data_IF_102088041178
#
_entry.id   IF_102088041178
#
_cell.length_a   1.000
_cell.length_b   1.000
_cell.length_c   1.000
_cell.angle_alpha   90.00
_cell.angle_beta   90.00
_cell.angle_gamma   90.00
#
_symmetry.space_group_name_H-M   'P 1'
#
loop_
_entity.id
_entity.type
_entity.pdbx_description
1 polymer ?
#
# COMPACT_ATOMS: atom_id res chain seq x y z
N UNK A 1 -56.25 -34.24 -42.63
CA UNK A 1 -55.66 -33.44 -41.10
C UNK A 1 -53.87 -34.16 -41.55
N UNK A 2 -52.87 -32.68 -41.46
CA UNK A 2 -51.36 -32.36 -41.74
C UNK A 2 -51.40 -32.01 -40.16
N UNK A 3 -50.18 -32.58 -39.75
CA UNK A 3 -49.88 -32.47 -38.53
C UNK A 3 -48.48 -32.04 -39.29
N UNK A 4 -48.21 -30.27 -39.51
CA UNK A 4 -47.00 -29.56 -39.66
C UNK A 4 -46.38 -30.24 -38.83
N UNK A 5 -44.95 -30.52 -38.64
CA UNK A 5 -44.26 -30.59 -37.48
C UNK A 5 -42.87 -29.25 -37.88
N UNK A 6 -43.36 -28.07 -37.03
CA UNK A 6 -41.90 -27.29 -37.32
C UNK A 6 -40.87 -27.61 -36.18
N UNK A 7 -40.00 -28.04 -36.83
CA UNK A 7 -38.80 -28.32 -35.82
C UNK A 7 -37.99 -26.87 -35.76
N UNK A 8 -38.03 -26.11 -34.86
CA UNK A 8 -37.48 -25.12 -34.57
C UNK A 8 -35.69 -26.01 -33.87
N UNK A 9 -34.54 -25.34 -34.97
CA UNK A 9 -33.25 -25.15 -34.49
C UNK A 9 -32.80 -24.62 -33.23
N UNK A 10 -32.59 -25.41 -32.69
CA UNK A 10 -31.90 -24.97 -31.01
C UNK A 10 -30.69 -24.61 -31.43
N UNK A 11 -30.39 -23.41 -31.63
CA UNK A 11 -29.12 -22.28 -31.50
C UNK A 11 -28.43 -22.67 -30.60
N UNK A 12 -27.23 -23.40 -30.25
CA UNK A 12 -25.94 -23.38 -29.06
C UNK A 12 -25.36 -21.93 -29.22
N UNK A 13 -25.45 -20.97 -28.51
CA UNK A 13 -24.68 -20.03 -28.55
C UNK A 13 -23.47 -20.92 -27.71
N UNK A 14 -22.84 -20.97 -28.65
CA UNK A 14 -21.74 -20.95 -27.54
C UNK A 14 -20.89 -19.89 -26.67
N UNK A 15 -20.90 -19.71 -25.95
CA UNK A 15 -20.36 -18.45 -25.03
C UNK A 15 -18.73 -18.83 -24.97
N UNK A 16 -18.53 -18.13 -25.57
CA UNK A 16 -16.53 -18.08 -25.51
C UNK A 16 -16.20 -17.32 -24.33
N UNK A 17 -15.57 -17.89 -23.14
CA UNK A 17 -15.50 -17.37 -22.39
C UNK A 17 -13.82 -17.13 -23.11
N UNK A 18 -13.62 -15.37 -22.53
CA UNK A 18 -12.12 -15.20 -22.88
C UNK A 18 -11.81 -15.20 -21.61
N UNK A 19 -11.25 -16.09 -21.59
CA UNK A 19 -10.45 -16.18 -20.33
C UNK A 19 -8.68 -14.94 -20.76
N UNK A 20 -9.34 -13.90 -20.22
CA UNK A 20 -8.16 -12.88 -20.27
C UNK A 20 -7.04 -13.35 -19.31
N UNK A 21 -5.44 -13.28 -19.75
CA UNK A 21 -4.68 -13.90 -19.08
C UNK A 21 -4.65 -12.01 -18.02
N UNK A 22 -4.68 -12.75 -16.58
CA UNK A 22 -4.28 -11.51 -15.84
C UNK A 22 -2.85 -11.33 -15.75
N UNK A 23 -2.94 -10.54 -16.28
CA UNK A 23 -1.11 -10.02 -16.22
C UNK A 23 -1.18 -9.22 -14.17
N UNK A 24 -0.37 -10.87 -13.86
CA UNK A 24 -0.34 -10.33 -12.53
C UNK A 24 0.36 -8.67 -11.81
N UNK A 25 -0.59 -8.05 -12.26
CA UNK A 25 -0.37 -6.47 -11.20
C UNK A 25 0.12 -7.05 -9.71
N UNK A 26 0.68 -6.50 -9.04
CA UNK A 26 1.11 -6.42 -7.44
C UNK A 26 -0.13 -6.11 -6.97
N UNK A 27 -0.51 -6.88 -6.16
CA UNK A 27 -2.13 -6.74 -5.37
C UNK A 27 -1.73 -5.20 -5.10
N UNK A 28 -3.08 -4.48 -4.68
CA UNK A 28 -3.25 -3.70 -3.83
C UNK A 28 -2.58 -3.35 -2.82
N UNK A 29 -2.05 -2.69 -2.20
CA UNK A 29 -1.65 -3.05 -0.74
C UNK A 29 -2.66 -3.01 -0.04
N UNK A 30 -2.83 -3.34 1.53
CA UNK A 30 -3.73 -3.97 2.89
C UNK A 30 -4.23 -1.85 3.03
N UNK A 31 -4.92 -1.67 3.50
CA UNK A 31 -5.58 -0.89 3.90
C UNK A 31 -4.84 -0.46 5.11
N UNK A 32 -4.51 0.59 5.74
CA UNK A 32 -3.84 0.98 7.06
C UNK A 32 -4.75 0.89 7.68
N UNK A 33 -5.15 0.15 8.68
CA UNK A 33 -6.07 0.66 10.05
C UNK A 33 -5.90 2.17 10.66
N UNK A 34 -7.13 3.26 10.12
CA UNK A 34 -6.34 4.38 11.16
C UNK A 34 -6.43 4.20 12.69
N UNK A 35 -5.59 4.90 13.05
CA UNK A 35 -5.09 5.13 14.14
C UNK A 35 -5.92 6.42 14.87
N UNK A 36 -7.11 6.21 16.18
CA UNK A 36 -7.30 7.14 16.88
C UNK A 36 -6.57 7.30 18.41
N UNK A 37 -6.13 8.60 18.28
CA UNK A 37 -5.56 9.35 19.78
C UNK A 37 -5.86 10.60 20.47
N UNK A 38 -6.84 10.27 21.39
CA UNK A 38 -7.42 11.49 21.56
C UNK A 38 -8.75 12.10 20.66
N UNK A 39 -8.64 13.38 20.32
CA UNK A 39 -9.20 13.74 19.24
C UNK A 39 -8.91 13.96 17.71
N UNK A 40 -7.39 13.12 17.90
CA UNK A 40 -6.95 12.99 16.32
C UNK A 40 -7.25 11.78 15.78
N UNK A 41 -7.55 11.78 14.22
CA UNK A 41 -7.36 10.61 13.71
C UNK A 41 -6.11 10.64 13.01
N UNK A 42 -4.89 9.63 13.09
CA UNK A 42 -4.26 9.31 11.85
C UNK A 42 -4.45 8.23 10.96
N UNK A 43 -4.16 8.57 9.56
CA UNK A 43 -4.41 8.03 8.38
C UNK A 43 -3.15 7.95 7.73
N UNK A 44 -2.78 6.84 6.76
CA UNK A 44 -1.67 6.61 5.51
C UNK A 44 -2.62 5.96 4.60
N UNK A 45 -2.34 7.29 3.28
CA UNK A 45 -2.95 7.19 2.47
C UNK A 45 -1.98 5.92 1.77
N UNK A 46 -2.44 5.19 0.23
CA UNK A 46 -1.55 4.54 -0.26
C UNK A 46 -1.06 5.82 -1.34
N UNK A 47 -1.63 6.16 -1.72
CA UNK A 47 -1.13 7.30 -2.71
C UNK A 47 -1.41 8.84 -2.30
N UNK A 48 -0.46 9.79 -2.33
CA UNK A 48 0.73 9.27 -2.34
C UNK A 48 1.44 8.16 -1.31
N UNK A 49 2.62 7.04 -1.21
CA UNK A 49 3.00 6.47 -0.40
C UNK A 49 4.09 7.25 0.42
N UNK A 50 3.52 6.63 1.69
CA UNK A 50 5.30 7.37 2.82
C UNK A 50 4.62 8.66 3.74
N UNK A 51 3.75 9.05 3.06
CA UNK A 51 2.25 9.95 3.92
C UNK A 51 1.73 9.82 5.11
N UNK A 52 1.29 10.49 6.22
CA UNK A 52 0.60 10.37 7.08
C UNK A 52 0.10 11.49 7.73
N UNK A 53 -1.30 11.54 7.52
CA UNK A 53 -2.42 12.27 7.84
C UNK A 53 -2.63 12.77 9.16
N UNK A 54 -3.02 13.51 9.63
CA UNK A 54 -3.69 13.90 10.74
C UNK A 54 -5.11 14.88 10.77
N UNK A 55 -5.99 14.10 11.08
CA UNK A 55 -7.44 14.63 10.79
C UNK A 55 -8.06 14.99 12.52
N UNK A 56 -8.57 15.89 12.51
CA UNK A 56 -9.61 15.91 13.72
C UNK A 56 -10.65 14.95 13.40
N UNK A 57 -11.12 13.94 14.16
CA UNK A 57 -12.21 13.32 14.35
C UNK A 57 -13.41 13.16 14.05
N UNK A 58 -13.86 14.85 14.91
CA UNK A 58 -15.10 15.28 14.94
C UNK A 58 -15.72 15.99 13.29
N UNK A 59 -14.94 16.29 12.65
CA UNK A 59 -14.58 17.62 11.71
C UNK A 59 -14.45 16.88 10.26
N UNK A 60 -13.79 15.73 10.62
CA UNK A 60 -12.79 15.56 9.72
C UNK A 60 -11.75 16.22 8.44
N UNK A 61 -11.76 17.47 8.96
CA UNK A 61 -10.42 18.18 8.44
C UNK A 61 -9.72 18.20 9.12
N UNK A 62 -8.03 17.87 7.57
CA UNK A 62 -6.79 17.69 7.78
C UNK A 62 -6.46 19.09 8.61
N UNK A 63 -5.40 18.22 9.73
CA UNK A 63 -4.54 19.09 10.31
C UNK A 63 -3.32 19.78 10.05
N UNK A 64 -2.95 18.07 9.55
CA UNK A 64 -1.25 18.41 9.00
C UNK A 64 -1.21 17.09 8.00
N UNK A 65 -0.08 17.50 7.31
CA UNK A 65 0.41 16.19 6.73
C UNK A 65 1.72 15.82 6.87
N UNK A 66 2.73 15.14 6.83
CA UNK A 66 3.85 14.08 7.09
C UNK A 66 4.43 13.79 6.14
N UNK A 67 5.10 13.83 5.34
CA UNK A 67 6.40 12.90 4.55
C UNK A 67 7.11 11.92 5.84
N UNK A 68 6.90 11.44 5.51
CA UNK A 68 7.51 9.85 6.39
C UNK A 68 8.44 9.83 6.19
N UNK A 69 8.27 9.20 4.73
CA UNK A 69 9.70 8.74 3.50
C UNK A 69 9.41 8.96 2.30
N UNK A 70 10.42 9.10 1.25
CA UNK A 70 10.11 9.01 -0.12
C UNK A 70 10.99 7.56 -0.94
N UNK A 71 9.98 6.77 -1.75
CA UNK A 71 10.68 6.11 -2.32
C UNK A 71 11.45 6.65 -3.50
N UNK A 72 12.90 5.94 -3.53
CA UNK A 72 13.39 6.52 -4.82
C UNK A 72 13.50 5.14 -5.51
N UNK A 73 13.51 5.76 -6.86
CA UNK A 73 12.67 4.36 -7.69
C UNK A 73 14.06 4.51 -8.76
N UNK A 74 14.22 3.40 -9.10
CA UNK A 74 15.74 2.53 -10.21
C UNK A 74 14.94 2.90 -11.35
N UNK A 75 15.57 3.73 -12.59
CA UNK A 75 14.51 3.25 -13.82
C UNK A 75 14.85 2.48 -14.38
N UNK A 76 15.48 2.00 -14.47
CA UNK A 76 15.85 0.31 -14.89
C UNK A 76 14.71 -1.07 -14.03
N UNK A 77 13.98 -0.26 -13.55
CA UNK A 77 13.16 -1.53 -12.66
C UNK A 77 11.71 -0.59 -12.89
N UNK A 78 11.15 -1.82 -13.12
CA UNK A 78 9.23 -1.42 -12.29
C UNK A 78 8.63 -0.38 -11.81
N UNK A 79 7.97 0.52 -11.64
CA UNK A 79 8.01 1.35 -10.49
C UNK A 79 6.96 0.39 -8.84
N UNK A 80 6.14 -0.08 -10.21
CA UNK A 80 5.30 -0.95 -8.70
C UNK A 80 5.87 -1.68 -7.85
N UNK A 81 6.42 -2.46 -8.18
CA UNK A 81 7.57 -3.28 -7.50
C UNK A 81 8.69 -2.62 -6.40
N UNK A 82 9.17 -1.79 -6.92
CA UNK A 82 9.93 -0.98 -5.66
C UNK A 82 8.96 -0.11 -4.65
N UNK A 83 7.30 -0.20 -4.84
CA UNK A 83 6.53 0.88 -4.00
C UNK A 83 6.71 0.39 -2.73
N UNK A 84 7.01 0.85 -1.74
CA UNK A 84 6.89 0.46 0.03
C UNK A 84 5.84 1.74 0.33
N UNK A 85 4.91 0.95 0.72
CA UNK A 85 3.63 1.19 1.31
C UNK A 85 3.63 1.17 3.17
N UNK A 86 3.06 2.00 4.03
CA UNK A 86 2.74 2.05 5.37
C UNK A 86 2.36 1.11 5.56
N UNK A 87 2.18 0.34 6.41
CA UNK A 87 1.67 -0.86 6.42
C UNK A 87 0.90 -1.14 8.14
N UNK A 88 1.34 -0.63 8.87
CA UNK A 88 0.87 -0.18 10.46
C UNK A 88 0.92 1.23 10.85
N UNK A 89 0.25 1.97 11.62
CA UNK A 89 0.13 3.03 12.59
C UNK A 89 0.10 2.37 13.94
N UNK A 90 0.66 2.77 15.29
CA UNK A 90 0.77 2.41 16.47
C UNK A 90 1.25 3.83 17.31
N UNK A 91 0.31 4.07 18.36
CA UNK A 91 1.00 5.16 19.13
C UNK A 91 1.71 4.27 19.93
N UNK A 92 2.93 5.35 20.43
CA UNK A 92 3.84 5.47 21.49
C UNK A 92 3.54 6.31 22.41
N UNK A 93 4.37 6.78 23.59
CA UNK A 93 5.02 7.85 24.47
C UNK A 93 5.52 9.02 23.52
N UNK A 94 4.60 10.25 23.55
CA UNK A 94 5.19 11.24 22.67
C UNK A 94 5.46 11.25 21.00
N UNK A 95 4.91 10.35 20.37
CA UNK A 95 4.61 9.99 19.11
C UNK A 95 4.05 8.26 18.58
N UNK A 96 4.39 8.83 17.17
CA UNK A 96 3.98 7.37 16.82
C UNK A 96 5.04 6.78 16.09
N UNK A 97 4.65 4.95 16.07
CA UNK A 97 5.71 4.17 15.07
C UNK A 97 4.60 3.71 13.99
N UNK A 98 5.46 3.94 12.95
CA UNK A 98 5.24 3.85 11.53
C UNK A 98 5.92 2.44 10.93
N UNK A 99 5.37 1.67 10.93
CA UNK A 99 5.65 -0.03 9.85
C UNK A 99 5.51 0.41 8.83
N UNK A 100 6.48 -0.26 8.29
CA UNK A 100 6.47 -0.07 6.40
C UNK A 100 6.70 -1.19 5.88
N UNK A 101 5.94 -1.81 4.85
CA UNK A 101 6.67 -2.95 3.74
C UNK A 101 8.25 -3.53 4.01
N UNK A 102 8.40 -4.26 3.98
CA UNK A 102 9.69 -5.12 4.02
C UNK A 102 10.69 -5.04 4.84
N UNK A 103 10.00 -4.48 6.28
CA UNK A 103 10.59 -3.63 7.07
C UNK A 103 11.40 -2.63 7.82
N UNK A 104 11.41 -2.30 9.01
CA UNK A 104 11.63 -0.78 9.01
C UNK A 104 10.33 -0.44 9.96
N UNK A 105 10.89 0.31 10.61
CA UNK A 105 10.02 1.42 11.65
C UNK A 105 10.37 3.03 11.27
N UNK A 106 9.80 3.65 11.84
CA UNK A 106 9.91 5.03 11.67
C UNK A 106 9.57 5.90 13.00
N UNK A 107 9.74 6.85 14.02
CA UNK A 107 9.16 7.59 14.80
C UNK A 107 8.91 8.53 14.04
N UNK A 108 7.29 8.75 14.81
CA UNK A 108 7.11 10.60 14.47
C UNK A 108 6.67 11.08 15.59
N UNK A 109 7.72 11.95 16.03
CA UNK A 109 7.75 12.71 17.33
C UNK A 109 6.04 13.45 17.33
N UNK A 110 5.01 13.75 17.89
CA UNK A 110 3.42 14.29 17.04
C UNK A 110 4.06 15.92 17.96
N UNK A 111 5.04 16.21 18.65
CA UNK A 111 5.19 17.57 19.37
C UNK A 111 6.36 18.33 18.18
N UNK A 112 7.34 17.88 17.48
CA UNK A 112 8.20 18.67 16.69
C UNK A 112 8.05 18.07 15.49
N UNK A 113 6.87 17.20 15.09
CA UNK A 113 6.57 16.65 13.46
C UNK A 113 8.38 15.79 13.02
N UNK A 114 9.37 15.41 13.66
CA UNK A 114 10.61 14.97 13.59
C UNK A 114 10.41 13.80 13.32
N UNK A 115 11.04 13.34 12.17
CA UNK A 115 10.53 11.64 12.19
C UNK A 115 11.96 11.18 12.05
N UNK A 116 12.25 10.15 12.75
CA UNK A 116 13.47 9.22 13.12
C UNK A 116 13.39 7.79 12.66
N UNK A 117 14.27 7.20 12.21
CA UNK A 117 14.24 5.46 11.38
C UNK A 117 14.14 5.13 12.65
N UNK A 118 13.63 4.28 13.23
CA UNK A 118 13.60 3.32 14.08
C UNK A 118 14.38 1.70 13.78
N UNK A 119 14.76 1.15 13.94
CA UNK A 119 15.31 0.05 13.58
C UNK A 119 16.45 -0.74 12.68
N UNK A 120 17.15 -1.47 12.89
CA UNK A 120 18.35 -2.26 11.89
C UNK A 120 18.14 -1.68 10.80
N UNK A 121 18.87 -0.84 10.35
CA UNK A 121 19.65 -1.04 8.64
C UNK A 121 19.96 -1.87 8.67
N UNK A 122 19.41 -2.54 7.33
CA UNK A 122 20.07 -3.72 6.82
C UNK A 122 21.18 -3.58 6.48
N UNK A 123 22.13 -4.43 7.23
CA UNK A 123 24.04 -4.24 6.85
C UNK A 123 24.49 -4.07 5.36
N UNK A 124 24.54 -3.40 4.69
CA UNK A 124 24.95 -3.14 3.55
C UNK A 124 26.03 -4.73 2.83
N UNK A 125 25.37 -5.80 2.19
CA UNK A 125 26.15 -7.00 2.08
C UNK A 125 26.90 -6.83 1.42
N UNK A 126 28.42 -6.71 2.28
CA UNK A 126 29.82 -6.47 2.03
C UNK A 126 30.18 -7.53 0.74
N UNK A 127 30.39 -6.69 -0.61
CA UNK A 127 30.41 -7.29 -1.49
C UNK A 127 31.58 -8.55 -1.68
N UNK A 128 31.50 -10.14 -1.96
CA UNK A 128 32.29 -11.19 -1.59
C UNK A 128 34.28 -10.39 -1.61
N UNK A 129 34.38 -10.77 -0.83
CA UNK A 129 36.18 -10.32 -1.06
C UNK A 129 36.76 -11.55 -2.38
N UNK A 130 36.99 -10.67 -3.70
CA UNK A 130 37.41 -11.50 -4.70
C UNK A 130 38.78 -11.48 -4.15
N UNK A 131 39.44 -12.99 -3.28
CA UNK A 131 41.09 -13.41 -3.65
C UNK A 131 41.57 -13.34 -4.78
N UNK A 132 42.66 -12.65 -5.15
CA UNK A 132 43.33 -12.53 -6.13
C UNK A 132 44.20 -14.16 -5.49
#
# INVERSE_FOLDING_TARGET
MRILNSMVPLAILASLVVSQPCLAKRAAPAAVAPLVVGATTFRAPSTPSGLVEAVDTKSGATLWTKQIYVTRYDPALERDVQDRFISSLRAAEGGLVIGVEGGGEYFLNLTTLEVTRHGKRPKPETPPKTES
#
